data_IF_528828927779
#
_entry.id   IF_528828927779
#
_cell.length_a   1.000
_cell.length_b   1.000
_cell.length_c   1.000
_cell.angle_alpha   90.00
_cell.angle_beta   90.00
_cell.angle_gamma   90.00
#
_symmetry.space_group_name_H-M   'P 1'
#
loop_
_entity.id
_entity.type
_entity.pdbx_description
1 polymer ?
#
# COMPACT_ATOMS: atom_id res chain seq x y z
N UNK A 1 9.77 8.01 25.78
CA UNK A 1 9.04 8.15 24.73
C UNK A 1 9.83 8.08 23.35
N UNK A 2 9.95 7.17 23.21
CA UNK A 2 10.85 7.07 21.62
C UNK A 2 10.02 7.28 20.49
N UNK A 3 10.27 8.85 19.64
CA UNK A 3 9.91 9.35 18.98
C UNK A 3 10.15 8.48 17.59
N UNK A 4 9.16 7.82 16.70
CA UNK A 4 9.42 7.08 15.64
C UNK A 4 9.32 8.22 14.29
N UNK A 5 10.39 8.21 13.48
CA UNK A 5 10.61 9.01 12.69
C UNK A 5 10.37 8.36 11.13
N UNK A 6 9.30 8.47 10.24
CA UNK A 6 9.38 8.12 9.17
C UNK A 6 9.94 9.01 7.69
N UNK A 7 10.59 8.36 6.89
CA UNK A 7 10.90 9.26 5.83
C UNK A 7 10.09 8.50 4.47
N UNK A 8 9.81 10.09 3.58
CA UNK A 8 9.08 10.20 2.20
C UNK A 8 9.97 8.59 1.57
N UNK A 9 8.76 7.42 0.96
CA UNK A 9 9.16 6.59 0.18
C UNK A 9 10.29 7.14 -1.26
N UNK A 10 9.47 8.36 -1.59
CA UNK A 10 10.06 8.52 -3.13
C UNK A 10 11.18 9.97 -2.67
N UNK A 11 11.16 10.17 -1.34
CA UNK A 11 12.46 11.27 -1.26
C UNK A 11 12.95 11.02 -0.02
N UNK A 12 13.95 9.55 0.38
CA UNK A 12 14.33 9.48 2.00
C UNK A 12 15.16 10.43 2.44
N UNK A 13 15.29 11.20 2.16
CA UNK A 13 16.19 12.62 2.90
C UNK A 13 15.19 13.81 3.35
N UNK A 14 13.93 13.16 3.34
CA UNK A 14 12.90 14.30 3.75
C UNK A 14 11.91 13.30 5.19
N UNK A 15 11.90 14.15 5.82
CA UNK A 15 10.84 13.71 6.87
C UNK A 15 9.52 13.21 6.21
N UNK A 16 8.76 11.95 6.20
CA UNK A 16 7.05 12.77 6.17
C UNK A 16 6.41 13.07 7.10
N UNK A 17 5.07 13.19 6.20
CA UNK A 17 4.43 14.23 7.68
C UNK A 17 3.18 13.20 7.25
N UNK A 18 2.78 13.05 9.01
CA UNK A 18 1.49 12.16 9.29
C UNK A 18 0.18 12.87 9.27
N UNK A 19 0.16 13.67 8.14
CA UNK A 19 -1.31 14.18 7.40
C UNK A 19 -2.01 13.23 6.55
N UNK A 20 -3.05 13.26 7.35
CA UNK A 20 -3.70 12.08 6.49
C UNK A 20 -4.20 12.35 4.65
N UNK A 21 -4.62 13.41 4.95
CA UNK A 21 -4.67 13.97 3.36
C UNK A 21 -3.38 13.43 2.27
N UNK A 22 -1.96 13.18 2.98
CA UNK A 22 -0.85 12.93 2.16
C UNK A 22 -0.84 11.39 1.93
N UNK A 23 -1.77 10.30 3.04
CA UNK A 23 -1.51 8.99 2.92
C UNK A 23 -2.05 8.43 1.69
N UNK A 24 -1.23 7.27 2.04
CA UNK A 24 -1.68 6.34 0.53
C UNK A 24 -1.53 4.84 1.34
N UNK A 25 -2.53 4.25 0.58
CA UNK A 25 -2.55 2.55 1.47
C UNK A 25 -2.49 1.60 0.18
N UNK A 26 -1.37 0.89 0.71
CA UNK A 26 -1.49 -0.36 -0.75
C UNK A 26 -1.50 -1.31 0.29
N UNK A 27 -2.27 -2.78 -0.01
CA UNK A 27 -2.72 -3.91 0.64
C UNK A 27 -2.36 -3.42 2.46
N UNK A 28 -2.97 -2.56 2.64
CA UNK A 28 -3.49 -2.09 3.87
C UNK A 28 -1.93 -1.61 5.00
N UNK A 29 -0.95 -1.38 3.68
CA UNK A 29 0.99 -0.78 4.41
C UNK A 29 0.40 1.05 3.92
N UNK A 30 0.55 1.81 5.15
CA UNK A 30 0.12 2.96 4.89
C UNK A 30 1.84 3.41 4.42
N UNK A 31 1.61 4.50 3.74
CA UNK A 31 2.68 5.30 3.06
C UNK A 31 2.57 6.70 3.46
N UNK A 32 3.74 7.50 4.07
CA UNK A 32 3.12 9.44 4.61
C UNK A 32 4.37 9.74 3.41
N UNK A 33 4.02 11.14 3.77
CA UNK A 33 4.83 11.78 2.07
C UNK A 33 5.58 12.96 3.24
N UNK A 34 6.30 13.51 2.56
CA UNK A 34 6.50 14.89 3.03
C UNK A 34 5.46 16.41 2.77
N UNK A 35 5.03 15.94 1.30
CA UNK A 35 4.41 16.81 0.70
C UNK A 35 3.83 16.40 -0.28
N UNK A 36 2.75 16.77 -1.10
CA UNK A 36 2.05 16.79 -2.37
C UNK A 36 2.37 16.42 -3.66
N UNK A 37 3.94 17.21 -3.57
CA UNK A 37 4.57 16.60 -5.11
C UNK A 37 5.13 14.84 -4.66
N UNK A 38 6.07 14.68 -3.99
CA UNK A 38 6.18 13.06 -3.73
C UNK A 38 4.97 12.41 -3.78
N UNK A 39 3.55 12.61 -2.86
CA UNK A 39 2.97 12.05 -3.21
C UNK A 39 1.98 11.79 -4.50
N UNK A 40 1.90 12.60 -5.14
CA UNK A 40 1.90 12.44 -6.65
C UNK A 40 2.38 11.56 -7.49
N UNK A 41 3.93 11.41 -7.20
CA UNK A 41 5.18 11.01 -8.03
C UNK A 41 4.97 9.68 -7.27
N UNK A 42 4.88 9.17 -6.11
CA UNK A 42 4.20 7.81 -5.40
C UNK A 42 3.17 7.19 -6.31
N UNK A 43 2.02 7.84 -6.63
CA UNK A 43 0.67 7.92 -7.01
C UNK A 43 0.79 7.38 -8.42
N UNK A 44 1.84 8.20 -9.38
CA UNK A 44 2.02 7.98 -10.41
C UNK A 44 2.86 6.43 -11.12
N UNK A 45 3.58 6.24 -9.91
CA UNK A 45 4.17 4.61 -10.31
C UNK A 45 4.61 3.91 -8.77
N UNK A 46 3.44 3.37 -8.29
CA UNK A 46 3.46 3.08 -6.69
C UNK A 46 4.36 1.83 -6.25
N UNK A 47 4.55 0.88 -7.55
CA UNK A 47 5.40 -0.29 -7.41
C UNK A 47 6.94 0.22 -7.41
N UNK A 48 7.20 1.32 -7.86
CA UNK A 48 8.87 1.53 -7.64
C UNK A 48 9.55 2.05 -6.25
N UNK A 49 8.57 2.46 -6.14
CA UNK A 49 8.83 2.98 -4.43
C UNK A 49 8.41 1.87 -3.16
N UNK A 50 7.16 1.18 -3.25
CA UNK A 50 6.88 0.35 -2.46
C UNK A 50 7.43 -0.72 -1.65
N UNK A 51 7.98 -1.28 -2.58
CA UNK A 51 9.08 -2.77 -2.68
C UNK A 51 8.17 -3.58 -2.18
N UNK A 52 8.25 -5.04 -1.55
CA UNK A 52 7.56 -5.78 -1.45
C UNK A 52 6.23 -5.25 -0.32
N UNK A 53 5.14 -6.28 -0.89
CA UNK A 53 3.74 -6.06 -0.15
C UNK A 53 3.02 -8.07 0.55
N UNK A 54 2.25 -7.68 0.93
CA UNK A 54 1.46 -8.86 1.77
C UNK A 54 0.29 -8.88 1.06
N UNK A 55 0.23 -10.16 0.29
CA UNK A 55 -1.02 -10.65 -0.19
C UNK A 55 -2.19 -10.51 0.87
N UNK A 56 -3.24 -9.51 0.43
CA UNK A 56 -4.41 -9.85 1.43
C UNK A 56 -4.98 -11.23 1.92
N UNK A 57 -4.99 -11.87 0.63
CA UNK A 57 -5.74 -13.11 1.15
C UNK A 57 -5.08 -14.47 1.51
N UNK A 58 -3.54 -14.78 1.23
CA UNK A 58 -2.95 -15.60 1.24
C UNK A 58 -1.90 -15.59 2.33
N UNK A 59 -1.68 -14.17 2.77
CA UNK A 59 -0.84 -13.52 3.65
C UNK A 59 0.54 -13.98 3.33
N UNK A 60 1.28 -14.17 2.05
CA UNK A 60 1.84 -14.64 1.57
C UNK A 60 2.96 -12.68 0.89
N UNK A 61 4.25 -12.83 1.57
CA UNK A 61 5.10 -11.80 0.95
C UNK A 61 5.48 -11.71 -0.21
N UNK A 62 5.47 -10.65 -1.18
CA UNK A 62 5.56 -11.03 -2.55
C UNK A 62 6.36 -9.58 -2.73
N UNK A 63 6.36 -9.47 -4.18
CA UNK A 63 7.42 -8.31 -5.02
C UNK A 63 6.09 -8.37 -6.26
N UNK A 64 5.45 -6.96 -5.96
CA UNK A 64 4.30 -6.78 -7.34
C UNK A 64 5.23 -6.08 -8.30
N UNK A 65 4.31 -6.57 -9.76
CA UNK A 65 4.90 -5.35 -10.44
C UNK A 65 4.18 -5.28 -11.61
N UNK A 66 3.85 -5.01 -12.51
CA UNK A 66 3.16 -4.18 -13.34
C UNK A 66 1.75 -5.02 -14.23
N UNK A 67 2.52 -6.57 -13.59
CA UNK A 67 1.12 -7.52 -13.96
C UNK A 67 0.52 -8.12 -12.81
N UNK A 68 1.04 -7.74 -12.02
CA UNK A 68 0.02 -8.07 -10.92
C UNK A 68 -1.12 -7.84 -10.92
N UNK A 69 -2.09 -8.57 -10.27
CA UNK A 69 -3.76 -8.47 -10.51
C UNK A 69 -3.79 -7.48 -9.32
N UNK A 70 -4.91 -6.40 -9.66
CA UNK A 70 -4.97 -5.68 -8.56
C UNK A 70 -6.47 -4.83 -8.69
N UNK A 71 -7.16 -4.91 -7.32
CA UNK A 71 -8.07 -4.17 -7.02
C UNK A 71 -8.37 -3.23 -6.05
N UNK A 72 -8.98 -2.06 -6.40
CA UNK A 72 -9.39 -0.40 -5.31
C UNK A 72 -10.71 -0.99 -4.65
N UNK A 73 -10.50 -0.55 -3.39
CA UNK A 73 -11.42 -0.59 -2.32
C UNK A 73 -11.67 -0.22 -1.56
N UNK A 74 -12.76 0.71 -1.41
CA UNK A 74 -13.04 1.70 -0.32
C UNK A 74 -11.70 3.13 -0.31
N UNK A 75 -10.99 3.08 -1.79
CA UNK A 75 -9.96 3.89 -1.84
C UNK A 75 -8.46 3.35 -1.35
N UNK A 76 -8.92 1.86 -1.21
CA UNK A 76 -7.17 1.55 -0.62
C UNK A 76 -7.27 0.60 -2.11
N UNK A 77 -5.81 0.25 -2.59
CA UNK A 77 -5.12 -0.10 -3.48
C UNK A 77 -4.75 -1.55 -3.08
N UNK A 78 -5.05 -2.93 -3.55
CA UNK A 78 -4.84 -4.08 -3.09
C UNK A 78 -4.06 -4.86 -4.63
N UNK A 79 -2.94 -5.26 -4.03
CA UNK A 79 -1.76 -6.18 -5.27
C UNK A 79 -2.03 -7.62 -4.61
N UNK A 80 -2.55 -8.39 -6.02
CA UNK A 80 -2.41 -9.55 -5.31
C UNK A 80 -1.07 -10.80 -6.05
N UNK A 81 -0.40 -11.85 -5.20
CA UNK A 81 -0.11 -12.55 -6.08
C UNK A 81 -0.08 -13.41 -6.93
N UNK A 82 -1.26 -13.75 -6.85
CA UNK A 82 -2.20 -14.37 -8.09
C UNK A 82 -3.39 -13.70 -8.56
N UNK A 83 -4.26 -14.31 -9.63
CA UNK A 83 -5.40 -14.00 -10.07
C UNK A 83 -6.35 -14.86 -9.22
N UNK A 84 -6.58 -16.13 -8.87
CA UNK A 84 -6.67 -16.65 -7.93
C UNK A 84 -7.19 -15.86 -6.53
N UNK A 85 -5.87 -15.07 -5.68
CA UNK A 85 -6.46 -14.43 -4.62
C UNK A 85 -7.04 -13.52 -4.99
N UNK A 86 -6.66 -12.79 -6.11
CA UNK A 86 -7.71 -11.82 -6.57
C UNK A 86 -9.20 -11.96 -6.41
N UNK A 87 -9.25 -12.86 -6.79
CA UNK A 87 -10.64 -13.47 -7.07
C UNK A 87 -11.53 -14.05 -5.53
N UNK A 88 -10.82 -14.56 -4.87
CA UNK A 88 -10.77 -14.85 -3.53
C UNK A 88 -11.33 -13.53 -3.19
N UNK A 89 -10.28 -12.46 -3.18
CA UNK A 89 -10.94 -10.96 -2.32
C UNK A 89 -11.99 -10.68 -2.99
N UNK A 90 -12.54 -10.71 -3.90
CA UNK A 90 -13.59 -9.93 -5.08
C UNK A 90 -14.80 -10.26 -4.37
N UNK A 91 -14.82 -11.81 -3.92
CA UNK A 91 -15.88 -12.30 -3.17
C UNK A 91 -16.36 -12.30 -1.98
N UNK A 92 -15.55 -11.52 -1.01
CA UNK A 92 -15.28 -11.03 0.02
C UNK A 92 -14.72 -10.09 0.99
N UNK A 93 -14.40 -8.56 0.16
CA UNK A 93 -13.47 -7.91 0.55
C UNK A 93 -13.54 -7.57 1.44
N UNK A 94 -14.29 -7.20 2.48
CA UNK A 94 -14.05 -6.85 3.76
C UNK A 94 -13.47 -8.21 4.68
N UNK A 95 -13.96 -9.27 4.41
CA UNK A 95 -13.44 -10.09 4.94
C UNK A 95 -11.75 -10.22 5.17
N UNK A 96 -11.19 -9.64 4.22
CA UNK A 96 -9.53 -9.77 3.89
C UNK A 96 -9.13 -8.26 4.09
N UNK A 97 -10.03 -6.91 3.61
CA UNK A 97 -9.41 -5.41 3.75
C UNK A 97 -9.31 -5.38 5.25
N UNK A 98 -10.34 -5.44 6.19
CA UNK A 98 -9.61 -5.08 7.71
C UNK A 98 -9.12 -6.51 8.44
N UNK A 99 -8.67 -7.08 7.55
CA UNK A 99 -7.82 -8.46 8.37
C UNK A 99 -6.42 -7.59 9.21
N UNK A 100 -5.91 -7.23 8.83
CA UNK A 100 -4.90 -5.85 9.84
C UNK A 100 -5.16 -5.46 10.86
N UNK A 101 -6.38 -5.23 10.70
CA UNK A 101 -6.73 -4.21 12.07
C UNK A 101 -7.26 -4.56 13.30
N UNK A 102 -6.73 -6.29 13.41
CA UNK A 102 -7.17 -7.00 14.72
C UNK A 102 -5.94 -7.40 15.06
#
# INVERSE_FOLDING_TARGET
>A
MMKITVMDPVDPRRVASYDPKLRVFLNQEAYFFAGMATEKRFLADPLRYSGPLTDPVSQKRFKPDRYSPKTHYKDHTFYFESTLTQRQFAVSPKDYANRREN
#
